data_IF_764153401121
#
_entry.id   IF_764153401121
#
_cell.length_a   1.000
_cell.length_b   1.000
_cell.length_c   1.000
_cell.angle_alpha   90.00
_cell.angle_beta   90.00
_cell.angle_gamma   90.00
#
_symmetry.space_group_name_H-M   'P 1'
#
loop_
_entity.id
_entity.type
_entity.pdbx_description
1 polymer ?
#
# COMPACT_ATOMS: atom_id res chain seq x y z
N UNK A 1 -4.61 1.70 -6.39
CA UNK A 1 -2.93 1.74 -6.16
C UNK A 1 -2.21 1.42 -6.93
N UNK A 2 -1.32 1.76 -7.31
CA UNK A 2 -0.43 1.72 -8.51
C UNK A 2 1.26 1.48 -8.51
N UNK A 3 1.31 0.32 -8.84
CA UNK A 3 2.78 0.01 -8.55
C UNK A 3 4.11 -0.36 -9.57
N UNK A 4 4.76 0.27 -9.72
CA UNK A 4 5.83 0.27 -10.83
C UNK A 4 7.39 -0.58 -10.44
N UNK A 5 8.08 -0.84 -11.23
CA UNK A 5 9.68 -0.82 -10.63
C UNK A 5 10.38 0.28 -11.72
N UNK A 6 11.09 0.83 -10.94
CA UNK A 6 11.72 1.78 -11.34
C UNK A 6 13.47 1.99 -10.97
N UNK A 7 14.29 1.50 -11.50
CA UNK A 7 15.41 1.67 -11.10
C UNK A 7 16.44 0.91 -10.34
N UNK A 8 15.50 -0.33 -10.20
CA UNK A 8 15.79 -1.38 -9.33
C UNK A 8 14.60 -1.00 -7.92
N UNK A 9 13.92 -0.17 -8.06
CA UNK A 9 13.39 0.04 -6.55
C UNK A 9 11.54 -0.34 -7.49
N UNK A 10 10.61 -1.25 -6.07
CA UNK A 10 8.87 -0.89 -6.34
C UNK A 10 8.56 0.38 -5.68
N UNK A 11 8.35 0.88 -6.64
CA UNK A 11 7.32 2.59 -6.65
C UNK A 11 6.08 2.13 -6.59
N UNK A 12 5.57 2.14 -5.15
CA UNK A 12 3.49 2.22 -5.00
C UNK A 12 3.46 3.66 -4.95
N UNK A 13 2.25 3.97 -5.79
CA UNK A 13 1.31 5.36 -5.26
C UNK A 13 0.20 4.74 -4.97
N UNK A 14 -0.36 5.25 -4.03
CA UNK A 14 -1.67 5.01 -3.32
C UNK A 14 -2.51 6.67 -2.52
N UNK A 15 -3.07 6.97 -2.91
CA UNK A 15 -4.34 8.06 -2.57
C UNK A 15 -4.22 7.95 -0.82
N UNK A 16 -4.10 8.88 -0.45
CA UNK A 16 -4.45 9.18 1.38
C UNK A 16 -5.95 10.00 1.55
N UNK A 17 -6.41 9.12 2.18
CA UNK A 17 -7.61 9.50 2.72
C UNK A 17 -7.97 9.94 4.21
N UNK A 18 -8.98 10.41 4.37
CA UNK A 18 -9.41 10.82 5.53
C UNK A 18 -9.00 10.09 6.59
N UNK A 19 -7.84 10.28 7.66
CA UNK A 19 -8.00 9.18 8.86
C UNK A 19 -8.62 8.71 9.43
N UNK A 20 -8.69 7.37 9.83
CA UNK A 20 -9.50 6.87 10.20
C UNK A 20 -9.51 5.80 11.61
N UNK A 21 -9.92 5.50 12.37
CA UNK A 21 -9.77 4.78 13.51
C UNK A 21 -8.85 3.37 13.21
N UNK A 22 -8.05 2.47 13.38
CA UNK A 22 -7.62 1.45 13.02
C UNK A 22 -8.03 0.42 13.79
N UNK A 23 -8.38 -0.77 14.04
CA UNK A 23 -9.13 -2.07 15.06
C UNK A 23 -8.44 -2.45 16.07
N UNK A 24 -7.71 -1.20 16.35
CA UNK A 24 -7.13 -1.48 17.83
C UNK A 24 -7.37 -0.11 18.24
N UNK A 25 -7.75 0.86 17.38
CA UNK A 25 -7.81 2.21 17.75
C UNK A 25 -6.60 2.87 18.12
N UNK A 26 -5.81 2.52 18.19
CA UNK A 26 -4.55 3.05 18.57
C UNK A 26 -3.50 3.74 17.49
N UNK A 27 -3.55 4.02 16.37
CA UNK A 27 -3.62 4.55 14.79
C UNK A 27 -4.55 5.07 14.01
N UNK A 28 -4.46 5.86 13.68
CA UNK A 28 -5.21 6.30 12.17
C UNK A 28 -5.19 6.01 11.21
N UNK A 29 -5.68 5.32 10.29
CA UNK A 29 -5.54 4.85 8.58
C UNK A 29 -5.05 5.99 8.07
N UNK A 30 -4.39 5.98 7.54
CA UNK A 30 -4.40 7.30 5.83
C UNK A 30 -4.08 6.54 4.73
N UNK A 31 -3.96 5.54 4.26
CA UNK A 31 -4.07 4.89 3.27
C UNK A 31 -3.96 3.47 3.39
N UNK A 32 -4.53 2.53 3.09
CA UNK A 32 -4.44 1.04 2.56
C UNK A 32 -5.23 0.63 1.46
N UNK A 33 -4.52 -0.68 1.19
CA UNK A 33 -4.45 -1.61 -0.23
C UNK A 33 -5.95 -2.45 0.05
N UNK A 34 -6.37 -2.29 1.12
CA UNK A 34 -7.60 -3.03 1.75
C UNK A 34 -7.36 -4.91 1.36
N UNK A 35 -6.19 -4.92 1.81
CA UNK A 35 -5.73 -6.16 1.95
C UNK A 35 -4.72 -6.73 1.14
N UNK A 36 -4.29 -7.81 0.18
CA UNK A 36 -3.24 -8.50 -0.48
C UNK A 36 -4.05 -7.78 -1.98
N UNK A 37 -3.17 -7.02 -2.74
CA UNK A 37 -3.85 -6.84 -4.44
C UNK A 37 -2.49 -7.35 -5.07
N UNK A 38 -2.94 -8.05 -6.07
CA UNK A 38 -1.93 -8.45 -7.29
C UNK A 38 -1.56 -6.69 -8.44
N UNK A 39 -0.42 -6.32 -8.17
CA UNK A 39 -0.44 -5.76 -9.30
C UNK A 39 0.23 -5.59 -10.36
N UNK A 40 0.34 -4.70 -11.46
CA UNK A 40 0.81 -5.14 -13.05
C UNK A 40 2.29 -4.79 -12.84
N UNK A 41 3.32 -4.74 -11.74
CA UNK A 41 4.29 -4.74 -11.63
C UNK A 41 4.76 -6.22 -11.15
N UNK A 42 6.35 -6.54 -12.25
CA UNK A 42 6.48 -7.92 -12.15
C UNK A 42 8.49 -7.50 -11.70
N UNK A 43 8.27 -9.01 -11.02
CA UNK A 43 10.05 -9.32 -11.02
C UNK A 43 9.96 -10.82 -10.89
N UNK A 44 11.05 -11.15 -11.76
CA UNK A 44 11.34 -12.15 -12.28
C UNK A 44 10.67 -12.64 -13.55
N UNK A 45 9.29 -11.90 -13.77
CA UNK A 45 8.72 -12.29 -14.60
C UNK A 45 7.11 -13.10 -13.86
N UNK A 46 7.18 -12.52 -12.54
CA UNK A 46 5.79 -12.83 -11.67
C UNK A 46 5.10 -11.61 -11.45
N UNK A 47 4.20 -11.41 -11.40
CA UNK A 47 3.32 -10.22 -10.43
C UNK A 47 3.43 -10.16 -9.07
N UNK A 48 4.02 -9.03 -8.56
CA UNK A 48 3.97 -8.29 -7.37
C UNK A 48 2.58 -8.21 -6.52
N UNK A 49 2.21 -9.23 -5.53
CA UNK A 49 1.41 -8.60 -4.56
C UNK A 49 1.82 -8.23 -3.13
N UNK A 50 0.98 -7.01 -2.83
CA UNK A 50 0.99 -5.85 -2.12
C UNK A 50 0.54 -6.19 -0.93
N UNK A 51 0.48 -5.90 0.39
CA UNK A 51 -0.55 -5.21 1.20
C UNK A 51 -0.41 -4.17 2.08
N UNK A 52 -0.60 -3.13 1.65
CA UNK A 52 -0.02 -2.00 2.30
C UNK A 52 -0.94 -1.33 3.25
N UNK A 53 -0.44 -0.96 4.61
CA UNK A 53 -1.12 -0.12 5.59
C UNK A 53 -0.23 0.89 5.92
N UNK A 54 -0.79 2.09 5.71
CA UNK A 54 -0.22 3.45 6.22
C UNK A 54 -0.66 4.16 7.56
N UNK A 55 0.02 4.72 8.42
CA UNK A 55 -1.09 5.25 9.57
C UNK A 55 -0.33 6.51 10.41
N UNK A 56 -0.69 7.10 10.87
CA UNK A 56 -0.37 7.81 11.91
C UNK A 56 -0.58 7.83 13.56
N UNK A 57 -0.11 8.56 14.10
CA UNK A 57 -0.15 8.06 15.74
C UNK A 57 -1.62 9.40 15.74
N UNK A 58 -2.61 8.88 16.74
CA UNK A 58 -2.99 9.93 16.90
C UNK A 58 -3.04 11.24 17.38
#
# INVERSE_FOLDING_TARGET
>A
MHAIIKDGNLVVTIPVGTPRPSASGKTLVVATSGGNVVTSATVSGKAVTIGLNAYIKP
#
